data_IF_397030232433
#
_entry.id   IF_397030232433
#
_cell.length_a   1.000
_cell.length_b   1.000
_cell.length_c   1.000
_cell.angle_alpha   90.00
_cell.angle_beta   90.00
_cell.angle_gamma   90.00
#
_symmetry.space_group_name_H-M   'P 1'
#
loop_
_entity.id
_entity.type
_entity.pdbx_description
1 polymer ?
#
# COMPACT_ATOMS: atom_id res chain seq x y z
N UNK A 1 24.77 -28.52 -4.22
CA UNK A 1 23.74 -27.62 -3.41
C UNK A 1 24.11 -26.74 -2.53
N UNK A 2 24.92 -27.39 -1.27
CA UNK A 2 25.13 -26.75 -0.02
C UNK A 2 25.91 -25.59 -0.43
N UNK A 3 26.95 -24.88 -1.42
CA UNK A 3 27.45 -23.94 -1.15
C UNK A 3 26.00 -23.09 -1.72
N UNK A 4 25.20 -23.47 -2.43
CA UNK A 4 23.96 -22.57 -3.01
C UNK A 4 22.94 -21.89 -2.09
N UNK A 5 23.01 -23.08 -1.41
CA UNK A 5 21.88 -22.73 -0.16
C UNK A 5 22.45 -22.05 0.88
N UNK A 6 23.66 -22.28 1.32
CA UNK A 6 24.68 -20.82 1.73
C UNK A 6 24.78 -19.66 1.34
N UNK A 7 24.84 -19.37 0.00
CA UNK A 7 25.07 -18.16 -0.59
C UNK A 7 23.60 -17.48 -0.72
N UNK A 8 22.46 -18.29 -0.94
CA UNK A 8 20.88 -18.08 -0.50
C UNK A 8 20.59 -17.35 1.24
N UNK A 9 21.38 -18.25 2.04
CA UNK A 9 20.74 -17.98 3.38
C UNK A 9 21.96 -16.62 3.50
N UNK A 10 22.97 -16.06 3.23
CA UNK A 10 24.04 -15.37 3.06
C UNK A 10 22.82 -14.04 2.35
N UNK A 11 22.34 -14.43 1.21
CA UNK A 11 21.57 -13.11 0.66
C UNK A 11 20.88 -12.65 1.51
N UNK A 12 19.68 -13.51 2.27
CA UNK A 12 18.88 -13.10 2.86
C UNK A 12 18.86 -12.82 4.13
N UNK A 13 20.08 -13.14 4.68
CA UNK A 13 21.05 -12.27 5.95
C UNK A 13 20.45 -10.51 5.40
N UNK A 14 21.74 -10.22 4.63
CA UNK A 14 21.71 -8.91 4.13
C UNK A 14 20.59 -8.43 3.31
N UNK A 15 19.36 -8.99 2.95
CA UNK A 15 18.27 -8.67 2.45
C UNK A 15 17.32 -7.81 3.83
N UNK A 16 17.36 -9.05 4.64
CA UNK A 16 17.02 -8.89 6.31
C UNK A 16 17.52 -7.42 7.04
N UNK A 17 18.57 -7.24 6.55
CA UNK A 17 20.12 -5.55 7.07
C UNK A 17 19.42 -4.61 6.02
N UNK A 18 19.32 -4.72 4.72
CA UNK A 18 18.77 -3.92 4.28
C UNK A 18 17.37 -2.89 4.30
N UNK A 19 16.78 -4.42 4.32
CA UNK A 19 15.08 -4.02 4.76
C UNK A 19 15.03 -2.76 6.06
N UNK A 20 15.91 -3.44 7.14
CA UNK A 20 15.63 -2.55 8.58
C UNK A 20 16.26 -1.21 7.87
N UNK A 21 17.60 -1.25 7.31
CA UNK A 21 18.32 0.10 7.09
C UNK A 21 17.50 1.35 6.52
N UNK A 22 16.92 0.43 4.96
CA UNK A 22 15.58 1.08 4.28
C UNK A 22 14.51 1.72 5.19
N UNK A 23 13.85 0.68 6.15
CA UNK A 23 12.87 1.04 7.61
C UNK A 23 13.44 2.29 8.01
N UNK A 24 14.48 2.39 8.89
CA UNK A 24 15.03 3.32 10.09
C UNK A 24 15.04 5.09 9.16
N UNK A 25 15.60 4.83 7.30
CA UNK A 25 16.30 5.75 6.65
C UNK A 25 14.30 6.30 6.50
N UNK A 26 13.75 5.31 5.86
CA UNK A 26 12.21 6.15 5.80
C UNK A 26 11.62 6.62 6.53
N UNK A 27 11.68 6.16 7.77
CA UNK A 27 11.49 6.46 9.42
C UNK A 27 11.90 8.37 9.46
N UNK A 28 13.35 8.53 8.98
CA UNK A 28 14.47 9.83 9.37
C UNK A 28 13.93 10.67 8.50
N UNK A 29 13.59 10.17 6.86
CA UNK A 29 13.44 11.39 6.09
C UNK A 29 11.24 11.51 6.15
N UNK A 30 10.81 10.80 6.92
CA UNK A 30 9.69 10.98 7.32
C UNK A 30 9.47 12.23 8.48
N UNK A 31 10.32 11.25 9.09
CA UNK A 31 10.49 12.55 10.49
C UNK A 31 10.70 14.12 9.85
N UNK A 32 12.13 14.03 9.35
CA UNK A 32 12.37 15.30 8.32
C UNK A 32 11.03 15.98 7.96
N UNK A 33 10.80 15.17 6.77
CA UNK A 33 9.68 16.29 6.30
C UNK A 33 8.10 16.86 7.04
N UNK A 34 7.95 16.23 8.28
CA UNK A 34 6.81 16.57 8.93
C UNK A 34 7.42 17.61 10.10
N UNK A 35 8.47 17.93 10.30
CA UNK A 35 8.99 19.03 10.71
C UNK A 35 9.08 20.11 10.14
N UNK A 36 9.57 19.79 9.05
CA UNK A 36 9.45 20.82 7.83
C UNK A 36 7.88 21.51 7.68
N UNK A 37 6.72 20.87 7.66
CA UNK A 37 5.50 20.51 7.33
C UNK A 37 5.47 20.69 5.64
N UNK A 38 6.59 19.82 4.96
CA UNK A 38 6.82 19.79 3.89
C UNK A 38 6.14 18.60 3.26
N UNK A 39 5.06 18.67 2.23
CA UNK A 39 4.78 17.08 1.55
C UNK A 39 5.53 17.14 0.52
N UNK A 40 6.50 17.97 -0.05
CA UNK A 40 7.82 17.88 -1.29
C UNK A 40 9.07 18.75 -0.93
N UNK A 41 9.70 18.20 -0.56
CA UNK A 41 11.16 18.63 -0.42
C UNK A 41 12.60 18.33 -1.80
N UNK A 42 13.26 19.12 -1.74
CA UNK A 42 14.42 18.92 -2.66
C UNK A 42 15.91 18.90 -1.60
N UNK A 43 16.30 17.29 -1.72
CA UNK A 43 17.40 17.01 -0.59
C UNK A 43 18.38 16.81 -1.76
N UNK A 44 19.37 17.62 -2.55
CA UNK A 44 20.77 17.88 -2.94
C UNK A 44 20.33 17.48 -4.58
N UNK A 45 19.94 16.39 -4.79
CA UNK A 45 19.59 15.90 -6.21
C UNK A 45 18.72 14.94 -6.28
N UNK A 46 18.46 14.56 -4.89
CA UNK A 46 17.02 13.89 -4.53
C UNK A 46 15.75 14.57 -4.47
N UNK A 47 14.92 14.42 -4.55
CA UNK A 47 13.34 14.81 -5.17
C UNK A 47 12.70 13.86 -3.96
N UNK A 48 12.19 14.37 -2.65
CA UNK A 48 11.56 13.33 -1.52
C UNK A 48 9.83 14.22 -1.89
N UNK A 49 8.73 12.74 -1.91
CA UNK A 49 7.56 13.36 -2.24
C UNK A 49 6.80 12.90 -1.29
N UNK A 50 5.99 13.20 -0.13
CA UNK A 50 5.49 12.66 0.65
C UNK A 50 3.52 12.52 -0.40
N UNK A 51 3.48 11.69 -0.93
CA UNK A 51 1.97 11.96 -1.57
C UNK A 51 1.07 11.16 -0.91
N UNK A 52 -0.01 11.84 0.10
CA UNK A 52 -0.86 10.74 0.59
C UNK A 52 -1.72 10.71 -0.14
N UNK A 53 -1.71 9.17 -0.63
CA UNK A 53 -2.64 8.72 -1.13
C UNK A 53 -4.26 8.25 0.32
N UNK A 54 -5.41 8.00 -0.59
CA UNK A 54 -6.46 7.99 0.31
C UNK A 54 -6.70 6.34 -0.12
N UNK A 55 -6.07 5.14 0.82
CA UNK A 55 -6.47 3.82 0.15
C UNK A 55 -7.79 3.64 1.14
N UNK A 56 -9.08 3.07 0.12
CA UNK A 56 -10.12 2.19 0.30
C UNK A 56 -9.74 1.30 0.98
N UNK A 57 -9.90 0.96 2.38
CA UNK A 57 -9.75 -0.74 3.49
C UNK A 57 -11.31 -1.11 3.34
N UNK A 58 -11.50 -1.99 2.57
CA UNK A 58 -13.02 -1.98 2.48
C UNK A 58 -12.73 -3.73 3.54
N UNK A 59 -14.29 -3.65 4.70
CA UNK A 59 -14.13 -4.60 5.39
C UNK A 59 -14.96 -5.71 4.74
N UNK A 60 -14.39 -7.13 5.00
CA UNK A 60 -15.28 -7.99 4.33
C UNK A 60 -16.02 -8.29 5.03
N UNK A 61 -16.51 -8.30 5.95
CA UNK A 61 -18.08 -8.70 6.54
C UNK A 61 -18.80 -7.59 6.04
N UNK A 62 -18.98 -6.52 6.00
CA UNK A 62 -19.89 -5.57 5.60
C UNK A 62 -19.82 -5.87 3.97
N UNK A 63 -18.51 -5.91 3.83
CA UNK A 63 -18.99 -6.02 1.81
C UNK A 63 -19.45 -7.30 1.54
N UNK A 64 -19.29 -8.16 1.81
CA UNK A 64 -19.85 -9.72 2.20
C UNK A 64 -21.59 -9.37 1.91
N UNK A 65 -21.76 -8.80 3.20
CA UNK A 65 -23.33 -8.59 3.56
C UNK A 65 -23.92 -7.97 2.59
N UNK A 66 -23.26 -6.74 2.34
CA UNK A 66 -23.51 -5.74 1.61
C UNK A 66 -24.31 -6.37 -0.02
N UNK A 67 -23.25 -7.20 -0.40
CA UNK A 67 -22.89 -7.64 -1.76
C UNK A 67 -23.77 -8.72 -1.73
N UNK A 68 -24.37 -9.83 -1.33
CA UNK A 68 -25.47 -10.62 -0.97
C UNK A 68 -25.16 -11.28 -1.69
N UNK A 69 -24.49 -11.19 -2.97
CA UNK A 69 -24.13 -12.64 -3.96
C UNK A 69 -23.16 -12.94 -3.91
N UNK A 70 -22.97 -14.39 -4.00
CA UNK A 70 -21.88 -15.28 -4.42
C UNK A 70 -20.97 -15.28 -5.18
N UNK A 71 -21.40 -14.79 -6.67
CA UNK A 71 -20.97 -15.13 -7.60
C UNK A 71 -19.59 -13.58 -7.73
N UNK A 72 -20.48 -13.00 -7.50
CA UNK A 72 -19.57 -11.67 -7.16
C UNK A 72 -18.65 -11.87 -6.13
N UNK A 73 -18.91 -12.39 -4.97
CA UNK A 73 -18.05 -13.04 -3.85
C UNK A 73 -17.09 -13.80 -4.12
N UNK A 74 -17.10 -14.71 -4.86
CA UNK A 74 -15.75 -15.39 -5.73
C UNK A 74 -14.87 -14.76 -6.61
N UNK A 75 -15.67 -14.07 -7.72
CA UNK A 75 -14.62 -13.04 -8.41
C UNK A 75 -13.77 -12.10 -7.29
N UNK A 76 -14.21 -11.54 -6.10
CA UNK A 76 -13.29 -10.48 -5.38
C UNK A 76 -12.08 -11.63 -4.97
N UNK A 77 -12.67 -12.97 -4.42
CA UNK A 77 -12.01 -13.87 -3.78
C UNK A 77 -11.50 -13.43 -2.04
N UNK A 78 -10.75 -12.14 -1.92
CA UNK A 78 -11.23 -11.11 -0.41
C UNK A 78 -11.65 -9.44 -1.36
N UNK A 79 -11.51 -8.72 0.36
CA UNK A 79 -12.10 -7.17 -0.05
C UNK A 79 -10.85 -6.49 -0.48
N UNK A 80 -10.32 -7.02 -1.44
CA UNK A 80 -9.43 -6.26 -2.57
C UNK A 80 -9.84 -5.20 -3.14
N UNK A 81 -9.56 -3.88 -2.53
CA UNK A 81 -9.98 -2.84 -3.36
C UNK A 81 -9.76 -2.54 -4.78
N UNK A 82 -8.61 -3.19 -5.65
CA UNK A 82 -8.67 -2.77 -7.03
C UNK A 82 -8.92 -3.57 -7.10
N UNK A 83 -9.52 -4.60 -6.95
CA UNK A 83 -10.94 -5.58 -7.42
C UNK A 83 -12.59 -4.96 -6.90
N UNK A 84 -12.40 -4.58 -6.32
CA UNK A 84 -13.69 -3.76 -5.79
C UNK A 84 -13.91 -2.42 -6.60
N UNK A 85 -12.87 -2.17 -6.96
CA UNK A 85 -12.93 -0.22 -7.81
C UNK A 85 -13.35 -1.17 -9.61
N UNK A 86 -12.55 -2.65 -10.21
CA UNK A 86 -12.51 -2.74 -10.83
C UNK A 86 -14.10 -3.18 -11.32
N UNK A 87 -14.91 -3.81 -10.11
CA UNK A 87 -16.39 -4.48 -10.90
C UNK A 87 -17.25 -3.75 -10.89
N UNK A 88 -16.89 -2.16 -9.98
CA UNK A 88 -17.79 -1.14 -9.64
C UNK A 88 -18.26 -0.60 -11.18
N UNK A 89 -16.46 -0.28 -11.67
CA UNK A 89 -16.48 0.63 -12.91
C UNK A 89 -17.08 -0.61 -14.11
N UNK A 90 -16.74 -1.80 -13.73
CA UNK A 90 -18.00 -3.30 -14.55
C UNK A 90 -19.10 -2.90 -14.76
N UNK A 91 -20.23 -1.53 -13.83
CA UNK A 91 -21.34 -1.72 -13.14
C UNK A 91 -21.79 -3.22 -12.54
N UNK A 92 -20.73 -4.03 -12.26
CA UNK A 92 -21.38 -5.30 -11.45
C UNK A 92 -21.61 -4.82 -9.69
N UNK A 93 -21.19 -3.80 -9.41
CA UNK A 93 -21.53 -3.48 -8.32
C UNK A 93 -21.60 -2.11 -8.29
N UNK A 94 -22.89 -1.61 -7.58
CA UNK A 94 -23.72 -0.16 -7.10
C UNK A 94 -22.29 0.64 -6.36
N UNK A 95 -21.83 1.47 -6.70
CA UNK A 95 -20.37 2.21 -6.26
C UNK A 95 -21.14 2.86 -4.41
N UNK A 96 -22.69 3.20 -4.65
CA UNK A 96 -23.28 4.10 -3.71
C UNK A 96 -23.80 2.92 -2.47
N UNK A 97 -23.51 1.81 -2.78
CA UNK A 97 -23.84 0.42 -1.72
C UNK A 97 -22.87 -0.49 -1.29
N UNK A 98 -21.49 0.54 -1.95
CA UNK A 98 -20.14 -0.12 -1.14
C UNK A 98 -19.94 1.07 -0.43
N UNK A 99 -20.10 1.95 -0.38
CA UNK A 99 -19.59 3.07 0.67
C UNK A 99 -19.59 3.03 1.89
N UNK A 100 -20.74 2.69 3.06
CA UNK A 100 -20.30 2.09 3.68
C UNK A 100 -19.46 1.15 4.51
N UNK A 101 -19.02 0.18 3.57
CA UNK A 101 -18.05 -1.03 3.36
C UNK A 101 -16.91 -0.46 3.91
N UNK A 102 -16.29 0.32 3.23
CA UNK A 102 -15.30 0.53 3.44
C UNK A 102 -14.59 2.50 3.97
N UNK A 103 -13.80 1.91 4.47
CA UNK A 103 -12.77 3.32 5.70
C UNK A 103 -11.71 3.91 4.37
N UNK A 104 -11.45 4.88 4.38
CA UNK A 104 -10.18 5.98 3.71
C UNK A 104 -9.53 5.69 4.39
N UNK A 105 -8.51 5.59 4.48
CA UNK A 105 -7.27 5.73 5.41
C UNK A 105 -6.26 6.35 4.09
N UNK A 106 -5.44 6.98 5.17
CA UNK A 106 -4.46 8.29 4.49
C UNK A 106 -3.42 7.34 4.42
N UNK A 107 -2.67 7.45 3.87
CA UNK A 107 -1.95 6.21 3.37
C UNK A 107 -0.70 7.49 3.55
N UNK A 108 0.65 8.02 3.79
CA UNK A 108 1.61 8.30 3.38
C UNK A 108 2.51 7.52 2.60
N UNK A 109 2.60 7.98 1.40
CA UNK A 109 3.60 7.20 -0.06
C UNK A 109 4.59 7.79 0.41
N UNK A 110 6.14 7.41 0.90
CA UNK A 110 7.39 8.35 0.45
C UNK A 110 7.74 8.07 -0.85
N UNK A 111 7.75 9.00 -1.75
CA UNK A 111 8.50 9.11 -3.25
C UNK A 111 9.99 9.55 -2.95
N UNK A 112 10.76 9.00 -3.44
CA UNK A 112 12.07 9.63 -3.56
C UNK A 112 12.57 9.31 -5.48
N UNK A 113 12.86 10.63 -6.17
CA UNK A 113 12.79 10.49 -7.46
C UNK A 113 13.87 11.09 -7.64
N UNK A 114 14.99 10.79 -8.58
CA UNK A 114 16.40 11.30 -9.15
C UNK A 114 16.76 12.39 -9.72
N UNK A 115 16.50 13.31 -9.69
CA UNK A 115 16.83 14.54 -10.69
C UNK A 115 17.93 14.44 -12.08
#
# INVERSE_FOLDING_TARGET
MEKKVQQYYRLKQKQKEIEKELGELRQEILSYCSEQGATETEIGSYKVKLVMQNRKEYDDLKLYETLSDPEVWRMLSKSDPAKVASLTKLNVISEDKIMHTYSLKTVTLLQVDKK
#
